data_IF_943888841155
#
_entry.id   IF_943888841155
#
_cell.length_a   1.000
_cell.length_b   1.000
_cell.length_c   1.000
_cell.angle_alpha   90.00
_cell.angle_beta   90.00
_cell.angle_gamma   90.00
#
_symmetry.space_group_name_H-M   'P 1'
#
loop_
_entity.id
_entity.type
_entity.pdbx_description
1 polymer ?
#
# COMPACT_ATOMS: atom_id res chain seq x y z
N UNK A 1 -23.87 -64.46 19.29
CA UNK A 1 -24.76 -63.63 18.22
C UNK A 1 -24.88 -62.37 18.63
N UNK A 2 -24.80 -62.24 19.71
CA UNK A 2 -24.33 -60.20 20.02
C UNK A 2 -23.17 -59.72 20.45
N UNK A 3 -21.86 -60.70 20.46
CA UNK A 3 -20.98 -60.05 20.40
C UNK A 3 -20.38 -59.46 19.15
N UNK A 4 -21.13 -60.43 18.32
CA UNK A 4 -20.96 -59.90 16.59
C UNK A 4 -21.65 -58.68 16.38
N UNK A 5 -22.33 -58.36 16.64
CA UNK A 5 -23.32 -57.49 16.12
C UNK A 5 -23.17 -56.62 17.18
N UNK A 6 -22.28 -56.09 18.36
CA UNK A 6 -21.66 -55.34 19.07
C UNK A 6 -20.38 -54.73 18.41
N UNK A 7 -19.57 -55.61 17.60
CA UNK A 7 -18.14 -55.05 17.37
C UNK A 7 -18.44 -54.59 15.82
N UNK A 8 -19.63 -54.62 15.24
CA UNK A 8 -19.80 -54.31 13.65
C UNK A 8 -20.53 -52.79 13.95
N UNK A 9 -21.10 -52.62 15.36
CA UNK A 9 -21.73 -50.90 15.51
C UNK A 9 -20.62 -50.34 16.12
N UNK A 10 -19.53 -50.76 16.92
CA UNK A 10 -18.42 -50.25 16.87
C UNK A 10 -17.64 -49.66 15.62
N UNK A 11 -17.09 -50.63 14.88
CA UNK A 11 -16.56 -50.49 13.70
C UNK A 11 -17.02 -49.42 12.87
N UNK A 12 -18.78 -49.27 12.82
CA UNK A 12 -19.21 -48.73 11.87
C UNK A 12 -19.42 -47.48 12.56
N UNK A 13 -19.86 -46.86 13.96
CA UNK A 13 -19.32 -45.71 14.52
C UNK A 13 -17.91 -45.05 14.89
N UNK A 14 -16.80 -46.03 14.49
CA UNK A 14 -15.60 -45.61 14.33
C UNK A 14 -15.22 -44.72 13.22
N UNK A 15 -15.99 -45.85 12.14
CA UNK A 15 -15.99 -45.23 10.42
C UNK A 15 -16.73 -43.81 10.02
N UNK A 16 -17.95 -43.84 10.70
CA UNK A 16 -18.75 -42.48 10.78
C UNK A 16 -17.78 -41.55 11.69
N UNK A 17 -17.60 -41.98 12.98
CA UNK A 17 -16.55 -40.41 13.66
C UNK A 17 -15.75 -39.61 13.08
N UNK A 18 -14.63 -40.91 12.05
CA UNK A 18 -13.56 -40.40 11.43
C UNK A 18 -13.96 -39.64 9.93
N UNK A 19 -14.91 -40.40 9.50
CA UNK A 19 -15.70 -39.45 8.01
C UNK A 19 -15.94 -38.60 8.42
N UNK A 20 -16.78 -38.13 9.61
CA UNK A 20 -17.66 -36.80 9.50
C UNK A 20 -16.58 -36.32 10.17
N UNK A 21 -15.05 -36.28 11.02
CA UNK A 21 -14.16 -35.27 11.77
C UNK A 21 -13.40 -34.96 10.16
N UNK A 22 -13.04 -35.61 9.37
CA UNK A 22 -12.47 -35.61 8.25
C UNK A 22 -13.23 -34.80 7.21
N UNK A 23 -14.76 -34.56 7.16
CA UNK A 23 -14.96 -33.68 6.75
C UNK A 23 -15.04 -32.12 6.94
N UNK A 24 -15.69 -32.04 8.27
CA UNK A 24 -15.08 -30.97 9.36
C UNK A 24 -13.79 -30.22 9.57
N UNK A 25 -12.66 -31.38 9.69
CA UNK A 25 -11.34 -30.32 9.19
C UNK A 25 -11.34 -30.04 7.62
N UNK A 26 -11.47 -30.71 6.41
CA UNK A 26 -11.53 -30.00 5.14
C UNK A 26 -12.00 -28.92 4.72
N UNK A 27 -13.38 -29.04 5.31
CA UNK A 27 -14.18 -27.43 5.56
C UNK A 27 -13.72 -26.34 5.86
N UNK A 28 -12.94 -26.31 7.44
CA UNK A 28 -11.94 -25.69 8.28
C UNK A 28 -10.75 -25.35 7.75
N UNK A 29 -9.98 -26.43 7.04
CA UNK A 29 -8.94 -26.15 5.87
C UNK A 29 -9.28 -24.53 4.86
N UNK A 30 -10.44 -25.64 4.12
CA UNK A 30 -10.48 -24.59 3.20
C UNK A 30 -11.30 -22.76 3.80
N UNK A 31 -11.68 -22.97 4.86
CA UNK A 31 -11.93 -21.47 5.22
C UNK A 31 -11.08 -21.17 6.36
N UNK A 32 -9.93 -21.37 6.39
CA UNK A 32 -8.89 -20.46 6.95
C UNK A 32 -7.88 -20.49 5.80
N UNK A 33 -7.77 -21.64 4.69
CA UNK A 33 -6.82 -20.63 3.75
C UNK A 33 -7.39 -19.81 2.47
N UNK A 34 -9.06 -19.51 2.56
CA UNK A 34 -9.44 -18.30 2.09
C UNK A 34 -9.36 -16.99 3.41
N UNK A 35 -9.44 -17.08 4.52
CA UNK A 35 -9.16 -16.01 5.65
C UNK A 35 -7.77 -15.56 5.17
N UNK A 36 -6.75 -16.49 4.78
CA UNK A 36 -5.50 -16.25 5.32
C UNK A 36 -4.99 -15.90 3.93
N UNK A 37 -5.43 -15.84 2.74
CA UNK A 37 -5.00 -15.34 1.78
C UNK A 37 -6.01 -13.85 1.32
N UNK A 38 -7.29 -13.82 2.27
CA UNK A 38 -7.89 -12.42 2.19
C UNK A 38 -6.80 -11.03 2.88
N UNK A 39 -6.07 -11.89 4.21
CA UNK A 39 -5.48 -11.31 4.79
C UNK A 39 -4.13 -10.86 4.90
N UNK A 40 -3.29 -11.42 4.06
CA UNK A 40 -2.67 -11.29 3.06
C UNK A 40 -2.28 -10.03 1.81
N UNK A 41 -3.26 -10.37 1.21
CA UNK A 41 -3.86 -9.30 0.25
C UNK A 41 -4.32 -7.91 1.28
N UNK A 42 -4.57 -7.74 2.29
CA UNK A 42 -4.77 -6.79 3.07
C UNK A 42 -3.95 -6.16 3.53
N UNK A 43 -2.69 -6.62 3.90
CA UNK A 43 -1.77 -6.69 4.96
C UNK A 43 -0.66 -6.10 3.36
N UNK A 44 -0.38 -6.65 2.34
CA UNK A 44 0.33 -6.36 0.69
C UNK A 44 -0.65 -5.00 0.36
N UNK A 45 -1.58 -4.70 0.78
CA UNK A 45 -2.41 -3.29 0.12
C UNK A 45 -2.20 -2.75 1.02
N UNK A 46 -1.97 -2.49 2.67
CA UNK A 46 -1.72 -1.50 3.43
C UNK A 46 0.04 -1.48 3.56
N UNK A 47 0.72 -2.02 3.55
CA UNK A 47 2.48 -2.09 3.59
C UNK A 47 2.77 -1.37 1.74
N UNK A 48 2.32 -1.62 0.94
CA UNK A 48 2.35 -0.49 -0.60
C UNK A 48 1.68 0.48 -0.40
N UNK A 49 0.72 1.06 0.30
CA UNK A 49 0.22 2.18 0.45
C UNK A 49 0.70 3.18 0.95
N UNK A 50 1.57 2.13 2.28
CA UNK A 50 2.06 3.10 3.49
C UNK A 50 3.32 3.72 3.05
N UNK A 51 3.64 2.84 2.19
CA UNK A 51 5.54 2.91 1.49
C UNK A 51 5.14 4.16 0.22
N UNK A 52 4.30 4.10 -0.37
CA UNK A 52 3.80 4.88 -1.69
C UNK A 52 3.33 6.34 -0.73
N UNK A 53 2.83 6.51 0.56
CA UNK A 53 2.68 7.54 0.85
C UNK A 53 3.94 8.59 2.08
N UNK A 54 4.73 7.31 1.86
CA UNK A 54 5.87 7.41 3.24
C UNK A 54 7.22 8.01 1.85
N UNK A 55 7.50 7.79 0.91
CA UNK A 55 7.67 7.71 -0.12
C UNK A 55 7.74 9.07 -0.97
N UNK A 56 6.58 9.88 -1.09
CA UNK A 56 5.63 10.84 -1.30
C UNK A 56 6.42 11.68 -0.34
N UNK A 57 6.36 11.68 0.86
CA UNK A 57 6.27 12.94 1.72
C UNK A 57 7.86 13.39 1.77
N UNK A 58 8.87 12.23 2.17
CA UNK A 58 10.20 12.09 1.93
C UNK A 58 10.45 13.32 0.40
N UNK A 59 10.19 12.85 -0.46
CA UNK A 59 10.00 13.07 -2.13
C UNK A 59 10.03 15.24 -1.75
N UNK A 60 8.89 15.01 -1.29
CA UNK A 60 8.26 16.13 -0.73
C UNK A 60 8.97 16.70 0.01
N UNK A 61 9.53 16.54 1.03
CA UNK A 61 10.22 17.52 1.90
C UNK A 61 11.93 17.78 1.18
N UNK A 62 11.95 17.15 0.75
CA UNK A 62 13.45 17.62 -0.56
C UNK A 62 13.09 18.92 -1.79
N UNK A 63 12.13 18.49 -2.40
CA UNK A 63 11.87 19.04 -2.97
C UNK A 63 11.58 20.45 -2.38
N UNK A 64 10.57 20.82 -1.51
CA UNK A 64 10.73 22.44 -0.81
C UNK A 64 11.85 22.99 -0.37
N UNK A 65 12.40 21.82 0.56
CA UNK A 65 13.94 22.27 0.74
C UNK A 65 14.90 22.79 -0.99
N UNK A 66 15.08 22.23 -1.47
CA UNK A 66 15.54 22.31 -2.79
C UNK A 66 15.26 23.64 -3.75
N UNK A 67 14.05 24.05 -3.08
CA UNK A 67 13.00 25.37 -3.88
C UNK A 67 13.33 26.33 -2.67
N UNK A 68 13.80 26.38 -1.76
CA UNK A 68 14.07 27.08 -0.82
C UNK A 68 15.82 27.79 -1.27
N UNK A 69 16.70 26.61 -1.25
CA UNK A 69 18.13 26.45 -1.63
C UNK A 69 17.85 27.32 -3.30
N UNK A 70 17.50 27.31 -3.69
CA UNK A 70 17.46 27.84 -5.30
C UNK A 70 16.83 29.21 -5.41
N UNK A 71 15.39 29.32 -5.20
CA UNK A 71 14.76 30.91 -4.50
C UNK A 71 15.57 32.03 -3.76
N UNK A 72 16.01 31.78 -2.58
CA UNK A 72 16.73 32.25 -1.23
C UNK A 72 18.02 32.62 -1.38
N UNK A 73 18.87 32.79 -2.84
CA UNK A 73 20.36 33.21 -2.85
C UNK A 73 21.06 32.34 -1.99
N UNK A 74 20.68 30.60 -1.61
CA UNK A 74 21.77 29.90 -0.73
C UNK A 74 21.96 29.21 -1.92
N UNK A 75 22.54 29.22 -3.17
CA UNK A 75 23.01 28.70 -4.16
C UNK A 75 23.99 27.72 -4.13
N UNK A 76 24.79 27.98 -3.20
CA UNK A 76 26.17 27.24 -2.51
C UNK A 76 25.41 26.32 -1.79
N UNK A 77 24.34 25.65 -1.71
CA UNK A 77 23.86 24.60 -0.92
C UNK A 77 22.96 24.00 -2.22
N UNK A 78 22.74 24.44 -3.32
CA UNK A 78 22.67 23.18 -4.58
C UNK A 78 23.32 22.71 -4.84
N UNK A 79 24.00 21.80 -4.35
CA UNK A 79 25.25 20.93 -4.76
C UNK A 79 24.86 19.46 -5.11
N UNK A 80 25.55 19.00 -6.26
CA UNK A 80 25.90 17.51 -6.73
C UNK A 80 24.75 16.72 -5.98
N UNK A 81 25.02 16.54 -4.41
CA UNK A 81 24.70 15.48 -3.32
C UNK A 81 23.24 15.94 -3.38
N UNK A 82 22.84 17.38 -3.19
CA UNK A 82 21.44 17.84 -3.12
C UNK A 82 20.65 17.46 -4.02
N UNK A 83 21.24 17.52 -6.01
CA UNK A 83 20.45 16.84 -6.98
C UNK A 83 20.43 15.54 -7.20
N UNK A 84 21.31 14.78 -6.49
CA UNK A 84 21.47 13.26 -6.42
C UNK A 84 20.02 12.93 -5.67
N UNK A 85 20.36 13.21 -4.58
CA UNK A 85 19.50 13.04 -3.27
C UNK A 85 17.86 13.38 -3.70
N UNK A 86 17.19 14.61 -4.97
CA UNK A 86 16.02 14.40 -5.05
C UNK A 86 15.91 13.33 -6.05
N UNK A 87 17.27 13.09 -7.12
CA UNK A 87 16.72 11.65 -7.96
C UNK A 87 16.78 10.87 -7.33
N UNK A 88 17.30 10.30 -6.33
CA UNK A 88 16.66 9.29 -5.43
C UNK A 88 15.73 8.88 -5.11
N UNK A 89 15.03 10.12 -4.40
CA UNK A 89 13.64 10.01 -3.60
C UNK A 89 12.93 10.12 -4.67
N UNK A 90 12.85 10.85 -5.91
CA UNK A 90 12.01 10.91 -7.21
C UNK A 90 11.48 9.49 -7.50
N UNK A 91 12.72 8.60 -7.77
CA UNK A 91 12.55 6.69 -8.26
C UNK A 91 12.12 5.81 -6.97
N UNK A 92 12.60 6.60 -5.60
CA UNK A 92 11.92 5.65 -4.66
C UNK A 92 10.45 6.14 -4.85
N UNK A 93 9.68 6.94 -5.14
CA UNK A 93 8.27 7.31 -4.91
C UNK A 93 7.75 6.63 -6.25
N UNK A 94 8.41 6.84 -7.46
CA UNK A 94 7.89 6.11 -8.08
C UNK A 94 7.33 4.74 -8.11
N UNK A 95 8.87 3.86 -7.79
CA UNK A 95 8.75 2.66 -7.43
C UNK A 95 7.84 1.96 -6.41
N UNK A 96 7.73 2.91 -5.44
CA UNK A 96 6.50 2.59 -4.69
C UNK A 96 5.14 3.07 -4.83
N UNK A 97 4.75 4.01 -6.01
CA UNK A 97 3.98 4.32 -7.15
C UNK A 97 3.32 2.99 -7.81
N UNK A 98 4.23 2.49 -8.26
CA UNK A 98 3.96 1.45 -9.33
C UNK A 98 3.61 0.45 -8.15
N UNK A 99 4.78 -0.26 -7.18
CA UNK A 99 3.59 -0.97 -6.25
C UNK A 99 2.91 -0.93 -5.62
N UNK A 100 2.30 0.47 -5.20
CA UNK A 100 1.00 0.74 -4.81
C UNK A 100 -0.60 0.54 -6.29
N UNK A 101 -0.04 1.00 -7.29
CA UNK A 101 -0.66 0.32 -8.31
C UNK A 101 -0.87 -1.29 -8.78
N UNK A 102 0.21 -1.65 -8.29
CA UNK A 102 0.05 -3.19 -8.77
C UNK A 102 -0.92 -4.38 -7.79
N UNK A 103 -0.92 -3.67 -6.37
CA UNK A 103 -2.06 -4.14 -5.88
C UNK A 103 -3.43 -3.54 -5.66
N UNK A 104 -3.59 -2.65 -6.06
CA UNK A 104 -5.04 -2.09 -6.96
C UNK A 104 -5.61 -2.75 -8.10
N UNK A 105 -6.84 -2.87 -8.23
CA UNK A 105 -7.41 -3.50 -9.86
C UNK A 105 -8.45 -2.35 -10.09
N UNK A 106 -8.52 -0.65 -9.19
CA UNK A 106 -9.15 0.37 -9.25
C UNK A 106 -8.29 1.69 -10.61
N UNK A 107 -8.41 1.65 -11.50
CA UNK A 107 -7.88 2.44 -12.50
C UNK A 107 -8.07 3.96 -12.44
N UNK A 108 -9.37 4.43 -11.36
CA UNK A 108 -9.43 5.32 -10.65
C UNK A 108 -8.11 6.06 -9.86
N UNK A 109 -7.96 4.49 -8.31
CA UNK A 109 -6.93 4.87 -8.33
C UNK A 109 -5.64 5.16 -8.80
N UNK A 110 -5.46 4.18 -9.71
CA UNK A 110 -3.88 4.56 -10.41
C UNK A 110 -3.85 5.75 -11.04
N UNK A 111 -4.90 6.45 -11.50
CA UNK A 111 -4.95 7.87 -12.10
C UNK A 111 -4.44 8.48 -10.49
N UNK A 112 -5.44 8.51 -9.71
CA UNK A 112 -4.83 9.32 -8.48
C UNK A 112 -3.11 9.06 -7.92
N UNK A 113 -2.67 8.16 -8.28
CA UNK A 113 -1.61 7.75 -7.71
C UNK A 113 -0.17 8.62 -8.37
N UNK A 114 -0.60 8.63 -10.06
CA UNK A 114 -0.47 9.45 -10.28
C UNK A 114 -0.34 11.00 -10.24
N UNK A 115 -1.42 11.57 -10.19
CA UNK A 115 -1.91 12.92 -10.05
C UNK A 115 -0.75 13.45 -8.79
N UNK A 116 -0.78 12.57 -7.54
CA UNK A 116 -0.73 13.18 -6.58
C UNK A 116 0.94 12.78 -6.62
N UNK A 117 1.80 12.24 -7.36
CA UNK A 117 3.41 12.13 -7.52
C UNK A 117 3.36 13.43 -8.53
N UNK A 118 2.64 13.62 -9.45
CA UNK A 118 2.63 15.13 -10.25
C UNK A 118 2.19 16.42 -9.77
N UNK A 119 1.64 16.43 -8.71
CA UNK A 119 1.82 17.56 -8.09
C UNK A 119 2.75 18.41 -7.29
N UNK A 120 4.22 16.99 -6.90
CA UNK A 120 5.87 17.49 -6.48
C UNK A 120 6.18 18.46 -7.28
N UNK A 121 6.43 18.00 -9.03
CA UNK A 121 6.90 18.44 -10.34
C UNK A 121 6.49 19.89 -10.19
N UNK A 122 4.77 20.54 -9.94
CA UNK A 122 4.47 21.32 -10.03
C UNK A 122 5.26 22.41 -8.94
N UNK A 123 5.74 22.08 -7.60
CA UNK A 123 6.24 22.62 -7.06
C UNK A 123 7.74 23.07 -6.97
N UNK A 124 8.50 22.37 -7.84
CA UNK A 124 9.96 22.60 -8.25
C UNK A 124 10.13 23.81 -9.26
N UNK A 125 9.00 24.06 -9.64
CA UNK A 125 8.62 24.97 -11.17
C UNK A 125 7.63 26.12 -9.96
N UNK A 126 7.69 26.55 -9.01
CA UNK A 126 6.45 27.32 -8.39
C UNK A 126 7.98 29.03 -8.33
N UNK A 127 7.33 29.92 -8.78
CA UNK A 127 8.11 31.29 -9.37
C UNK A 127 8.34 31.95 -7.99
N UNK A 128 7.51 31.61 -6.97
CA UNK A 128 7.39 32.56 -5.37
C UNK A 128 6.61 31.37 -4.69
N UNK A 129 6.97 32.23 -3.06
CA UNK A 129 6.16 31.86 -1.94
C UNK A 129 5.14 31.41 -1.74
N UNK A 130 4.35 32.61 -2.37
CA UNK A 130 2.86 32.52 -2.32
C UNK A 130 2.07 30.55 -3.69
N UNK A 131 2.66 31.02 -4.45
CA UNK A 131 2.58 29.74 -5.45
C UNK A 131 3.05 28.52 -4.93
N UNK A 132 4.53 28.76 -4.21
CA UNK A 132 4.80 27.40 -3.39
C UNK A 132 3.85 27.02 -2.11
N UNK A 133 3.53 27.62 -1.43
CA UNK A 133 2.31 27.56 -0.25
C UNK A 133 1.24 27.16 -0.92
N UNK A 134 0.30 27.63 -1.90
CA UNK A 134 -0.61 27.28 -3.08
C UNK A 134 0.13 25.59 -3.49
N UNK A 135 0.37 25.16 -3.62
CA UNK A 135 0.91 23.76 -4.32
C UNK A 135 1.56 23.00 -3.34
N UNK A 136 1.89 23.55 -2.19
CA UNK A 136 1.77 22.25 -1.13
C UNK A 136 0.78 22.10 -0.26
N UNK A 137 -0.44 22.96 -0.54
CA UNK A 137 -1.67 22.92 0.14
C UNK A 137 -2.35 21.57 -0.55
N UNK A 138 -1.94 22.00 -2.16
CA UNK A 138 -2.64 21.15 -3.06
C UNK A 138 -2.10 19.68 -2.87
N UNK A 139 -0.92 19.78 -2.97
CA UNK A 139 -0.65 17.84 -2.58
C UNK A 139 -0.53 17.24 -1.43
N UNK A 140 -0.85 18.07 -0.37
CA UNK A 140 -1.17 17.61 0.92
C UNK A 140 -2.75 16.96 0.87
N UNK A 141 -3.79 17.85 -0.04
CA UNK A 141 -4.57 17.41 -0.11
C UNK A 141 -5.05 16.03 -1.25
N UNK A 142 -4.21 16.10 -1.93
CA UNK A 142 -4.15 15.20 -2.92
C UNK A 142 -3.86 13.79 -2.29
N UNK A 143 -3.02 13.72 -1.38
CA UNK A 143 -2.31 12.67 -0.52
C UNK A 143 -3.30 12.49 0.40
N UNK A 144 -4.27 13.17 0.84
CA UNK A 144 -5.25 12.89 2.24
C UNK A 144 -6.70 12.00 0.78
N UNK A 145 -6.90 12.66 -0.17
CA UNK A 145 -7.56 12.27 -1.07
C UNK A 145 -7.45 10.53 -1.43
N UNK A 146 -5.93 10.72 -1.64
CA UNK A 146 -5.42 8.99 -1.84
C UNK A 146 -5.95 8.22 -0.46
N UNK A 147 -5.28 8.63 0.54
CA UNK A 147 -5.63 7.67 1.80
C UNK A 147 -7.19 7.24 1.75
N UNK A 148 -7.54 8.43 2.00
CA UNK A 148 -9.17 8.22 1.70
C UNK A 148 -9.65 7.03 0.77
N UNK A 149 -9.23 7.91 -0.75
CA UNK A 149 -9.50 5.91 -1.37
C UNK A 149 -9.09 4.83 -1.01
N UNK A 150 -8.00 4.35 -0.44
CA UNK A 150 -7.40 3.67 -0.31
C UNK A 150 -8.00 2.81 1.33
N UNK A 151 -8.62 3.47 1.95
CA UNK A 151 -8.93 3.40 3.14
C UNK A 151 -9.87 2.42 3.31
N UNK A 152 -10.78 2.39 2.08
CA UNK A 152 -12.58 1.25 2.03
C UNK A 152 -11.56 -0.25 1.39
N UNK A 153 -10.23 -0.17 0.58
CA UNK A 153 -9.76 -1.21 0.32
C UNK A 153 -8.69 -2.37 1.01
N UNK A 154 -8.46 -1.66 1.95
CA UNK A 154 -7.88 -1.94 3.57
C UNK A 154 -8.75 -2.48 4.79
N UNK A 155 -9.65 -2.38 4.56
CA UNK A 155 -10.53 -2.73 6.08
C UNK A 155 -11.41 -3.90 5.70
#
# INVERSE_FOLDING_TARGET
>A
MEAVLASVIAVLGTLLGSGATHLFQRRSDERSAHFTRGERLRQERIDAYCAYAGAFLDYRRVIVHRWFVTHENRRDEDTPELRETVYKLRYAAQEAMFRAQMVSDDPALVELTEHVLESLADMERAGDREQLAELRAVSRQRLRDFVATVTPQVR
#
